data_IF_922975757956
#
_entry.id   IF_922975757956
#
_cell.length_a   1.000
_cell.length_b   1.000
_cell.length_c   1.000
_cell.angle_alpha   90.00
_cell.angle_beta   90.00
_cell.angle_gamma   90.00
#
_symmetry.space_group_name_H-M   'P 1'
#
loop_
_entity.id
_entity.type
_entity.pdbx_description
1 polymer ?
#
# COMPACT_ATOMS: atom_id res chain seq x y z
N UNK A 1 -6.44 12.27 -46.25
CA UNK A 1 -5.54 11.57 -45.09
C UNK A 1 -5.92 11.79 -43.87
N UNK A 2 -5.64 10.02 -43.66
CA UNK A 2 -6.74 9.69 -42.77
C UNK A 2 -6.50 10.36 -41.05
N UNK A 3 -7.80 10.07 -40.35
CA UNK A 3 -7.67 10.79 -38.95
C UNK A 3 -6.75 9.52 -38.30
N UNK A 4 -5.87 9.19 -37.79
CA UNK A 4 -5.48 8.34 -36.24
C UNK A 4 -6.40 9.04 -35.19
N UNK A 5 -7.37 8.22 -35.49
CA UNK A 5 -8.53 8.13 -33.70
C UNK A 5 -7.64 7.08 -33.22
N UNK A 6 -6.62 7.53 -32.04
CA UNK A 6 -5.88 6.74 -31.18
C UNK A 6 -7.37 5.96 -30.27
N UNK A 7 -7.99 5.00 -30.55
CA UNK A 7 -8.61 4.31 -29.42
C UNK A 7 -7.59 4.11 -28.51
N UNK A 8 -8.24 5.13 -27.50
CA UNK A 8 -8.27 4.94 -26.15
C UNK A 8 -8.56 3.34 -25.72
N UNK A 9 -8.03 1.82 -25.91
CA UNK A 9 -8.27 0.73 -25.40
C UNK A 9 -8.69 1.24 -23.90
N UNK A 10 -9.93 2.32 -23.57
CA UNK A 10 -10.46 1.91 -22.55
C UNK A 10 -10.63 0.72 -21.89
N UNK A 11 -9.85 -0.04 -21.25
CA UNK A 11 -9.71 -1.13 -20.20
C UNK A 11 -11.30 -1.29 -19.47
N UNK A 12 -11.84 -2.02 -19.32
CA UNK A 12 -12.93 -2.14 -19.21
C UNK A 12 -12.82 -2.33 -17.77
N UNK A 13 -12.07 -2.50 -17.22
CA UNK A 13 -11.83 -2.30 -15.87
C UNK A 13 -11.64 -1.38 -15.17
N UNK A 14 -11.39 0.11 -16.36
CA UNK A 14 -10.93 1.12 -15.71
C UNK A 14 -12.79 2.01 -15.35
N UNK A 15 -13.28 1.61 -16.89
CA UNK A 15 -14.73 1.78 -16.99
C UNK A 15 -15.37 1.28 -15.85
N UNK A 16 -15.04 0.35 -15.27
CA UNK A 16 -15.97 -0.29 -13.91
C UNK A 16 -15.63 0.13 -12.69
N UNK A 17 -14.27 0.89 -12.58
CA UNK A 17 -13.79 1.50 -11.70
C UNK A 17 -14.83 3.28 -11.61
N UNK A 18 -14.98 3.65 -12.58
CA UNK A 18 -15.51 4.55 -13.30
C UNK A 18 -17.25 4.66 -12.61
N UNK A 19 -17.26 3.49 -12.85
CA UNK A 19 -19.03 3.23 -13.38
C UNK A 19 -19.62 2.91 -11.56
N UNK A 20 -18.85 2.23 -10.57
CA UNK A 20 -18.98 1.77 -9.41
C UNK A 20 -18.93 3.49 -8.42
N UNK A 21 -19.78 4.23 -8.86
CA UNK A 21 -19.81 5.35 -7.82
C UNK A 21 -19.23 5.35 -6.51
N UNK A 22 -18.23 6.04 -6.11
CA UNK A 22 -17.76 6.34 -4.54
C UNK A 22 -18.03 5.30 -3.51
N UNK A 23 -18.16 3.93 -4.03
CA UNK A 23 -18.42 2.93 -2.57
C UNK A 23 -17.12 2.66 -1.73
N UNK A 24 -17.36 3.08 -0.99
CA UNK A 24 -15.75 3.44 -0.01
C UNK A 24 -14.55 2.41 -0.11
N UNK A 25 -13.61 3.01 -0.31
CA UNK A 25 -12.36 2.29 -1.22
C UNK A 25 -11.57 2.05 0.39
N UNK A 26 -12.02 1.68 1.12
CA UNK A 26 -11.70 1.74 2.45
C UNK A 26 -10.49 0.75 2.89
N UNK A 27 -10.95 -0.67 2.18
CA UNK A 27 -10.20 -1.73 2.45
C UNK A 27 -9.51 -2.04 0.86
N UNK A 28 -9.83 -1.38 -0.03
CA UNK A 28 -8.67 -0.86 -0.97
C UNK A 28 -7.43 -0.08 -0.51
N UNK A 29 -7.75 0.47 0.24
CA UNK A 29 -6.66 1.75 0.69
C UNK A 29 -5.66 0.80 1.69
N UNK A 30 -6.21 0.10 2.52
CA UNK A 30 -5.37 -0.98 3.23
C UNK A 30 -4.82 -1.95 2.28
N UNK A 31 -5.37 -2.67 1.75
CA UNK A 31 -4.50 -3.34 0.47
C UNK A 31 -3.59 -2.54 -0.31
N UNK A 32 -3.56 -1.31 -0.51
CA UNK A 32 -2.08 -0.37 -1.36
C UNK A 32 -1.17 -0.11 -0.09
N UNK A 33 -1.67 0.06 0.90
CA UNK A 33 -1.14 0.47 2.22
C UNK A 33 -0.22 -0.62 2.22
N UNK A 34 -0.16 -2.18 2.22
CA UNK A 34 -0.12 -3.24 2.21
C UNK A 34 1.10 -3.66 1.25
N UNK A 35 0.91 -3.35 0.33
CA UNK A 35 1.49 -3.37 -0.90
C UNK A 35 2.28 -2.36 -1.18
N UNK A 36 2.28 -1.32 -0.42
CA UNK A 36 3.84 -0.36 -0.19
C UNK A 36 4.61 -0.82 0.53
N UNK A 37 3.94 -1.22 1.92
CA UNK A 37 5.28 -2.04 2.61
C UNK A 37 5.90 -3.41 2.55
N UNK A 38 4.97 -3.95 1.31
CA UNK A 38 5.75 -5.06 0.78
C UNK A 38 6.87 -4.80 -0.39
N UNK A 39 6.99 -3.12 -0.77
CA UNK A 39 7.77 -3.23 -1.74
C UNK A 39 9.05 -2.37 -0.85
N UNK A 40 8.39 -1.57 0.06
CA UNK A 40 9.78 -0.93 0.96
C UNK A 40 10.35 -2.30 1.40
N UNK A 41 9.64 -3.04 2.19
CA UNK A 41 10.35 -4.61 2.87
C UNK A 41 11.16 -4.77 1.24
N UNK A 42 11.17 -5.14 0.26
CA UNK A 42 12.39 -5.59 -0.61
C UNK A 42 13.33 -4.94 -0.93
N UNK A 43 13.37 -3.50 -0.94
CA UNK A 43 14.24 -2.80 -1.34
C UNK A 43 15.12 -2.87 -0.29
N UNK A 44 14.76 -2.20 0.75
CA UNK A 44 15.54 -2.68 1.71
C UNK A 44 16.46 -3.92 2.07
N UNK A 45 15.84 -5.30 1.79
CA UNK A 45 16.09 -6.39 2.12
C UNK A 45 17.50 -6.50 0.56
N UNK A 46 17.03 -5.75 -0.51
CA UNK A 46 17.59 -5.43 -1.86
C UNK A 46 19.14 -5.12 -1.35
N UNK A 47 18.95 -3.72 -0.96
CA UNK A 47 20.12 -2.76 -0.56
C UNK A 47 21.19 -2.86 0.26
N UNK A 48 20.16 -3.86 1.64
CA UNK A 48 20.92 -4.61 2.60
C UNK A 48 22.16 -5.27 1.88
N UNK A 49 21.84 -5.76 0.82
CA UNK A 49 22.62 -7.34 0.01
C UNK A 49 23.33 -6.50 -0.97
N UNK A 50 23.95 -5.06 -0.93
CA UNK A 50 24.66 -4.42 -1.56
C UNK A 50 23.83 -4.18 -3.13
N UNK A 51 22.83 -4.78 -3.63
CA UNK A 51 22.11 -4.40 -4.72
C UNK A 51 22.06 -2.47 -4.87
N UNK A 52 22.25 -2.15 -6.49
CA UNK A 52 21.91 -1.26 -6.64
C UNK A 52 20.30 -0.95 -6.95
N UNK A 53 20.12 -0.13 -5.84
CA UNK A 53 18.23 -0.15 -5.85
C UNK A 53 18.49 1.67 -6.97
N UNK A 54 18.62 1.96 -7.67
CA UNK A 54 18.62 3.40 -8.40
C UNK A 54 18.80 4.28 -7.91
N UNK A 55 18.65 4.67 -6.31
CA UNK A 55 18.12 5.58 -5.31
C UNK A 55 19.26 6.36 -4.21
N UNK A 56 19.16 6.94 -3.54
CA UNK A 56 20.48 7.05 -2.29
C UNK A 56 19.54 6.89 -1.05
N UNK A 57 19.27 5.92 -0.43
CA UNK A 57 18.42 5.75 0.56
C UNK A 57 19.26 6.25 2.04
N UNK A 58 18.48 7.10 2.29
CA UNK A 58 18.96 8.39 3.87
C UNK A 58 17.11 7.99 4.96
N UNK A 59 18.21 7.39 6.24
CA UNK A 59 16.81 7.64 7.15
C UNK A 59 15.48 8.22 6.84
N UNK A 60 16.20 9.66 6.77
CA UNK A 60 15.04 10.64 6.76
C UNK A 60 13.71 10.92 5.53
N UNK A 61 14.14 10.04 4.94
CA UNK A 61 13.28 9.78 3.48
C UNK A 61 12.39 8.53 4.11
N UNK A 62 13.11 7.78 4.54
CA UNK A 62 11.91 6.47 5.29
C UNK A 62 10.62 7.15 6.34
N UNK A 63 11.35 8.35 6.88
CA UNK A 63 10.10 8.87 8.00
C UNK A 63 9.41 10.03 7.33
N UNK A 64 9.78 10.30 6.21
CA UNK A 64 9.41 11.11 5.09
C UNK A 64 7.83 10.63 4.80
N UNK A 65 9.03 9.34 3.63
CA UNK A 65 7.92 8.99 3.10
C UNK A 65 6.66 8.32 3.78
N UNK A 66 7.25 7.41 5.14
CA UNK A 66 6.34 6.72 5.99
C UNK A 66 5.02 7.79 6.30
N UNK A 67 5.35 9.49 6.88
CA UNK A 67 4.16 10.21 6.60
C UNK A 67 3.76 10.51 6.00
N UNK A 68 4.31 10.84 4.66
CA UNK A 68 3.08 10.80 3.86
C UNK A 68 2.33 9.90 2.86
N UNK A 69 2.62 8.34 2.97
CA UNK A 69 2.16 7.48 2.88
C UNK A 69 1.09 7.13 4.32
N UNK A 70 0.88 7.95 5.24
CA UNK A 70 0.20 7.86 6.52
C UNK A 70 -1.01 8.84 6.19
N UNK A 71 -0.55 10.08 6.02
CA UNK A 71 -0.81 11.63 5.50
C UNK A 71 -2.22 11.14 4.23
N UNK A 72 -1.61 10.90 3.01
CA UNK A 72 -2.44 10.67 1.96
C UNK A 72 -3.06 9.26 1.76
N UNK A 73 -3.03 8.50 2.26
CA UNK A 73 -3.85 7.58 2.75
C UNK A 73 -4.74 7.47 3.67
N UNK A 74 -4.66 8.36 4.83
CA UNK A 74 -5.71 8.61 5.92
C UNK A 74 -5.79 6.82 6.16
N UNK A 75 -4.58 6.12 6.65
CA UNK A 75 -4.78 4.70 6.50
C UNK A 75 -5.75 4.28 8.33
N UNK A 76 -5.42 5.11 9.23
CA UNK A 76 -6.52 5.55 10.21
C UNK A 76 -7.61 5.39 10.52
N UNK A 77 -8.30 6.42 9.54
CA UNK A 77 -9.54 6.44 9.03
C UNK A 77 -9.92 5.17 8.05
N UNK A 78 -9.34 5.07 7.18
CA UNK A 78 -9.92 3.55 6.37
C UNK A 78 -9.69 2.48 6.99
N UNK A 79 -8.56 2.19 8.12
CA UNK A 79 -9.04 0.71 8.95
C UNK A 79 -10.27 1.19 9.69
N UNK A 80 -10.88 2.18 10.34
CA UNK A 80 -11.82 2.26 11.27
C UNK A 80 -13.06 2.03 10.64
N UNK A 81 -13.01 2.80 8.99
CA UNK A 81 -14.31 2.82 8.40
C UNK A 81 -14.74 1.33 7.81
N UNK A 82 -13.13 0.60 6.92
CA UNK A 82 -13.87 -1.05 7.03
C UNK A 82 -13.96 -1.93 7.80
N UNK A 83 -13.40 -1.91 8.95
CA UNK A 83 -13.70 -2.32 10.39
C UNK A 83 -15.46 -2.04 10.46
N UNK A 84 -15.78 -1.04 10.35
CA UNK A 84 -17.07 -0.49 10.97
C UNK A 84 -18.07 -0.47 9.71
N UNK A 85 -18.09 -0.80 8.23
CA UNK A 85 -18.95 -1.19 7.32
C UNK A 85 -18.95 -2.50 6.88
N UNK A 86 -17.64 -3.06 6.99
CA UNK A 86 -17.22 -4.14 5.77
C UNK A 86 -16.69 -5.48 7.08
N UNK A 87 -16.87 -5.71 7.94
CA UNK A 87 -16.08 -6.44 8.75
C UNK A 87 -17.50 -6.73 9.38
N UNK A 88 -17.37 -8.54 9.21
CA UNK A 88 -18.43 -8.79 10.06
C UNK A 88 -18.67 -8.75 11.62
N UNK A 89 -19.48 -8.51 12.21
CA UNK A 89 -19.67 -7.80 13.91
C UNK A 89 -19.02 -8.43 14.70
N UNK A 90 -18.81 -9.49 14.33
CA UNK A 90 -17.72 -11.18 15.48
C UNK A 90 -16.55 -10.67 15.60
N UNK A 91 -16.03 -10.36 14.37
CA UNK A 91 -14.98 -10.30 14.13
C UNK A 91 -14.04 -8.54 14.57
N UNK A 92 -14.99 -7.90 14.96
CA UNK A 92 -14.60 -6.30 14.74
C UNK A 92 -14.11 -6.40 15.94
N UNK A 93 -14.11 -6.24 17.01
CA UNK A 93 -13.45 -6.40 18.05
C UNK A 93 -11.38 -7.00 17.81
N UNK A 94 -11.45 -8.19 17.58
CA UNK A 94 -10.35 -8.51 17.03
C UNK A 94 -9.50 -7.88 15.84
N UNK A 95 -10.47 -7.20 14.91
CA UNK A 95 -9.91 -6.25 13.52
C UNK A 95 -9.66 -4.86 14.40
N UNK A 96 -10.11 -4.63 15.62
CA UNK A 96 -9.75 -3.22 16.33
C UNK A 96 -8.32 -3.27 16.49
N UNK A 97 -8.10 -4.32 17.33
CA UNK A 97 -6.69 -5.26 17.81
C UNK A 97 -5.97 -4.72 17.23
N UNK A 98 -6.11 -5.29 16.14
CA UNK A 98 -4.95 -5.69 14.91
C UNK A 98 -4.85 -4.12 13.85
N UNK A 99 -5.96 -3.48 14.44
CA UNK A 99 -5.49 -1.68 13.39
C UNK A 99 -4.67 -1.05 14.49
N UNK A 100 -4.53 -1.44 15.93
CA UNK A 100 -4.26 -0.79 16.84
C UNK A 100 -2.82 -0.89 17.08
N UNK A 101 -2.41 -2.49 16.63
CA UNK A 101 -1.15 -3.25 16.47
C UNK A 101 -0.04 -2.22 15.10
N UNK A 102 -1.33 -2.41 14.26
CA UNK A 102 -0.30 -1.58 12.98
C UNK A 102 -0.37 -0.59 13.09
N UNK A 103 -1.44 0.78 13.47
CA UNK A 103 -0.73 2.19 13.98
C UNK A 103 0.57 1.91 14.68
N UNK A 104 0.89 1.52 15.96
CA UNK A 104 1.92 1.08 16.65
C UNK A 104 3.09 1.03 16.27
N UNK A 105 2.93 -0.05 15.02
CA UNK A 105 4.35 -0.46 14.14
C UNK A 105 4.63 0.62 13.24
N UNK A 106 3.75 1.30 12.57
CA UNK A 106 4.03 2.94 12.08
C UNK A 106 4.49 3.53 12.77
N UNK A 107 4.14 3.77 13.83
CA UNK A 107 4.90 4.93 15.11
C UNK A 107 6.90 4.59 15.39
N UNK A 108 6.34 3.25 15.17
CA UNK A 108 7.67 2.25 15.47
C UNK A 108 8.97 2.18 15.13
N UNK A 109 7.97 2.06 13.51
CA UNK A 109 8.66 2.41 11.70
C UNK A 109 9.27 3.76 12.25
N UNK A 110 8.67 4.60 12.03
CA UNK A 110 9.34 6.14 12.39
C UNK A 110 10.34 6.78 12.85
N UNK A 111 9.79 6.49 14.42
CA UNK A 111 10.93 6.84 15.47
C UNK A 111 12.25 5.52 15.45
N UNK A 112 12.13 4.60 14.62
CA UNK A 112 13.62 3.96 14.46
C UNK A 112 14.19 4.36 13.54
N UNK A 113 13.98 4.55 12.57
CA UNK A 113 14.31 5.72 11.44
C UNK A 113 14.31 7.19 11.80
N UNK A 114 14.01 7.41 12.07
CA UNK A 114 14.28 8.61 12.89
C UNK A 114 15.64 9.10 14.19
N UNK A 115 16.17 8.09 14.41
CA UNK A 115 16.71 7.49 15.55
C UNK A 115 18.15 7.41 14.46
N UNK A 116 17.76 6.85 13.70
CA UNK A 116 19.48 6.47 12.41
C UNK A 116 20.33 7.94 12.13
N UNK A 117 21.47 7.70 12.36
CA UNK A 117 22.20 9.04 11.73
C UNK A 117 23.04 8.88 9.91
N UNK A 118 22.82 7.51 9.93
CA UNK A 118 23.20 6.84 8.53
C UNK A 118 22.43 5.67 8.93
N UNK A 119 22.31 4.84 7.58
CA UNK A 119 21.71 3.49 7.36
C UNK A 119 22.41 2.32 6.81
N UNK A 120 22.84 1.80 7.70
CA UNK A 120 23.53 0.52 7.63
C UNK A 120 22.95 -0.93 7.12
N UNK A 121 23.74 -1.84 6.35
CA UNK A 121 22.52 -3.05 6.08
C UNK A 121 22.34 -3.74 7.29
N UNK A 122 22.35 -3.40 8.04
CA UNK A 122 21.78 -3.92 8.92
C UNK A 122 20.69 -3.12 9.63
N UNK A 123 20.90 -2.01 9.86
CA UNK A 123 19.68 -1.16 10.21
C UNK A 123 18.55 -1.36 8.92
N UNK A 124 19.33 -1.34 8.00
CA UNK A 124 17.78 -1.39 6.53
C UNK A 124 17.47 -2.90 6.49
N UNK A 125 17.48 -4.18 7.25
CA UNK A 125 16.91 -5.20 7.35
C UNK A 125 16.09 -4.96 8.71
N UNK A 126 16.67 -4.45 10.07
CA UNK A 126 15.58 -3.40 10.66
C UNK A 126 14.22 -3.09 10.42
N UNK A 127 14.91 -2.39 9.82
CA UNK A 127 13.11 -1.27 8.58
C UNK A 127 12.23 -2.39 8.05
N UNK A 128 13.74 -3.24 7.05
CA UNK A 128 12.55 -4.47 6.16
C UNK A 128 11.40 -5.03 7.10
N UNK A 129 12.06 -5.64 8.39
CA UNK A 129 11.47 -6.39 8.99
C UNK A 129 9.90 -5.70 9.79
N UNK A 130 10.31 -4.41 10.22
CA UNK A 130 9.00 -3.39 10.43
C UNK A 130 8.52 -3.43 9.17
N UNK A 131 8.59 -3.00 8.04
CA UNK A 131 7.63 -3.26 7.07
C UNK A 131 6.97 -4.37 6.60
N UNK A 132 7.17 -5.55 6.93
CA UNK A 132 6.94 -7.47 6.42
C UNK A 132 6.21 -7.10 7.85
N UNK A 133 6.33 -6.62 8.67
CA UNK A 133 5.22 -6.88 9.85
C UNK A 133 3.71 -6.06 10.13
N UNK A 134 3.52 -4.62 9.05
CA UNK A 134 3.18 -3.98 9.26
C UNK A 134 2.49 -4.59 7.77
N UNK A 135 3.12 -5.30 6.72
CA UNK A 135 2.18 -5.46 5.72
C UNK A 135 1.35 -6.69 6.33
N UNK A 136 1.78 -7.70 6.73
CA UNK A 136 1.50 -9.32 7.56
C UNK A 136 0.34 -8.69 8.43
N UNK A 137 -0.14 -7.96 9.00
CA UNK A 137 -1.01 -6.75 9.97
C UNK A 137 -2.29 -6.22 9.56
N UNK A 138 -1.14 -5.76 8.40
CA UNK A 138 -2.61 -4.68 7.18
C UNK A 138 -3.55 -5.86 6.07
N UNK A 139 -2.51 -7.23 6.10
CA UNK A 139 -3.07 -8.52 5.58
C UNK A 139 -4.11 -8.97 6.23
N UNK A 140 -3.86 -9.31 7.35
CA UNK A 140 -4.37 -10.21 8.58
C UNK A 140 -5.83 -9.37 8.71
N UNK A 141 -5.77 -7.92 9.02
CA UNK A 141 -7.19 -6.72 8.64
C UNK A 141 -8.04 -7.01 7.52
N UNK A 142 -7.46 -7.18 6.26
CA UNK A 142 -7.86 -8.01 5.46
C UNK A 142 -8.78 -9.03 5.05
N UNK A 143 -8.10 -9.91 5.48
CA UNK A 143 -8.64 -11.65 6.11
C UNK A 143 -10.19 -11.25 7.00
N UNK A 144 -10.32 -10.44 7.85
CA UNK A 144 -11.54 -10.44 8.28
C UNK A 144 -12.56 -10.10 7.31
N UNK A 145 -13.01 -9.25 6.38
CA UNK A 145 -13.44 -9.09 5.49
C UNK A 145 -14.51 -10.47 5.06
N UNK A 146 -15.50 -10.08 4.70
CA UNK A 146 -15.84 -11.71 4.00
C UNK A 146 -15.42 -11.49 2.94
N UNK A 147 -15.20 -13.50 2.14
CA UNK A 147 -14.59 -13.89 0.65
C UNK A 147 -14.89 -12.85 -0.31
N UNK A 148 -16.24 -12.68 -0.58
CA UNK A 148 -16.93 -11.89 -1.79
C UNK A 148 -15.84 -10.25 -1.59
N UNK A 149 -16.24 -10.11 -0.30
CA UNK A 149 -15.64 -8.55 -0.51
C UNK A 149 -13.83 -8.47 -0.36
N UNK A 150 -13.07 -9.18 -0.11
CA UNK A 150 -11.71 -10.28 -0.41
C UNK A 150 -11.55 -10.00 -2.00
N UNK A 151 -12.04 -10.98 -2.75
CA UNK A 151 -12.24 -10.46 -4.14
C UNK A 151 -12.37 -9.76 -5.14
N UNK A 152 -13.67 -8.85 -4.84
CA UNK A 152 -13.86 -7.79 -5.28
C UNK A 152 -12.43 -6.72 -5.22
N UNK A 153 -12.36 -6.89 -3.75
CA UNK A 153 -10.76 -5.41 -3.60
C UNK A 153 -9.57 -6.60 -4.28
N UNK A 154 -9.36 -7.32 -4.54
CA UNK A 154 -7.87 -7.71 -4.89
C UNK A 154 -8.37 -7.49 -6.26
N UNK A 155 -9.37 -7.83 -6.82
CA UNK A 155 -9.77 -7.61 -8.97
C UNK A 155 -9.47 -6.16 -8.31
N UNK A 156 -10.36 -5.27 -7.82
CA UNK A 156 -10.03 -3.74 -7.99
C UNK A 156 -8.37 -3.45 -8.15
N UNK A 157 -7.24 -4.05 -6.55
CA UNK A 157 -6.08 -3.64 -6.79
C UNK A 157 -5.34 -4.16 -7.79
N UNK A 158 -5.62 -4.81 -8.73
CA UNK A 158 -4.74 -5.52 -10.16
C UNK A 158 -5.31 -4.80 -11.24
N UNK A 159 -6.90 -4.44 -11.15
CA UNK A 159 -7.08 -3.31 -12.18
C UNK A 159 -6.18 -2.11 -12.38
N UNK A 160 -6.61 -1.71 -11.06
CA UNK A 160 -5.58 -0.21 -10.90
C UNK A 160 -4.20 -0.54 -11.44
N UNK A 161 -3.37 -1.43 -11.19
CA UNK A 161 -1.82 -1.30 -11.38
C UNK A 161 -1.78 -1.85 -12.76
N UNK A 162 -2.72 -2.22 -13.36
CA UNK A 162 -2.53 -2.67 -14.69
C UNK A 162 -2.32 -1.21 -15.54
N UNK A 163 -3.61 -0.34 -14.68
CA UNK A 163 -3.78 0.97 -15.18
C UNK A 163 -2.75 1.79 -15.23
N UNK A 164 -2.33 1.58 -13.70
CA UNK A 164 -0.80 2.33 -13.56
C UNK A 164 0.20 2.27 -14.85
N UNK A 165 0.36 0.97 -14.74
CA UNK A 165 1.66 0.42 -15.74
C UNK A 165 1.36 0.67 -17.19
N UNK A 166 0.06 0.76 -17.30
CA UNK A 166 -0.05 1.36 -18.91
C UNK A 166 -0.06 3.03 -19.28
N UNK A 167 -0.36 4.08 -18.19
CA UNK A 167 0.19 5.38 -18.22
C UNK A 167 1.46 5.62 -18.33
N UNK A 168 2.33 4.79 -17.03
CA UNK A 168 3.46 4.94 -17.17
C UNK A 168 4.58 4.08 -18.15
N UNK A 169 4.03 3.70 -19.58
CA UNK A 169 4.36 2.84 -20.62
C UNK A 169 3.92 3.75 -21.84
N UNK A 170 3.15 5.04 -21.67
CA UNK A 170 2.84 5.69 -22.25
C UNK A 170 3.74 6.96 -22.56
N UNK A 171 4.09 7.39 -21.00
CA UNK A 171 4.77 8.82 -20.79
C UNK A 171 6.01 8.54 -20.94
N UNK A 172 6.82 7.35 -21.01
CA UNK A 172 8.17 7.10 -21.58
C UNK A 172 8.59 7.18 -23.48
N UNK A 173 7.22 7.40 -23.75
CA UNK A 173 6.90 7.51 -25.51
C UNK A 173 6.64 8.95 -25.02
N UNK A 174 7.81 10.06 -25.22
CA UNK A 174 7.36 11.35 -25.52
C UNK A 174 9.48 11.71 -25.64
#
# INVERSE_FOLDING_TARGET
VAAVTSAAVLNPAAEALAAEGEEEISALAVLRVSEVCSFEEKILRAAAGGADVGMTLAPSQFVYGTRILLENSNIDGNMKLMIRTEVPRGKREAAVQDAVRVMNQFSTLSKTAAALKELTPEDMLVLADLYKSIQVDLGQLFSYLRPKDQEKYEFKANALRAYEQALAAEEDVE
#
